data_IF_174271884919
#
_entry.id   IF_174271884919
#
_cell.length_a   1.000
_cell.length_b   1.000
_cell.length_c   1.000
_cell.angle_alpha   90.00
_cell.angle_beta   90.00
_cell.angle_gamma   90.00
#
_symmetry.space_group_name_H-M   'P 1'
#
loop_
_entity.id
_entity.type
_entity.pdbx_description
1 polymer ?
#
# COMPACT_ATOMS: atom_id res chain seq x y z
N UNK A 1 -14.81 -6.92 2.58
CA UNK A 1 -14.34 -6.22 3.04
C UNK A 1 -13.87 -4.94 1.83
N UNK A 2 -13.15 -3.89 3.02
CA UNK A 2 -12.33 -3.12 2.49
C UNK A 2 -10.53 -2.78 2.69
N UNK A 3 -9.73 -3.10 1.79
CA UNK A 3 -8.36 -3.68 2.17
C UNK A 3 -7.23 -2.11 1.29
N UNK A 4 -6.56 -1.95 2.48
CA UNK A 4 -6.12 -0.48 2.05
C UNK A 4 -4.91 -1.33 1.77
N UNK A 5 -4.00 -0.89 0.64
CA UNK A 5 -2.48 -1.41 -0.13
C UNK A 5 -1.71 0.01 0.46
N UNK A 6 -0.83 -0.94 1.22
CA UNK A 6 0.88 0.08 0.89
C UNK A 6 1.54 0.15 -0.55
N UNK A 7 2.81 0.73 -0.29
CA UNK A 7 3.56 0.81 -1.35
C UNK A 7 4.45 -0.83 -1.81
N UNK A 8 4.03 -1.54 -0.60
CA UNK A 8 5.06 -2.77 -0.93
C UNK A 8 4.20 -3.90 -1.98
N UNK A 9 2.90 -3.63 -1.45
CA UNK A 9 1.71 -4.34 -2.31
C UNK A 9 1.58 -3.75 -3.78
N UNK A 10 1.60 -2.83 -3.70
CA UNK A 10 0.84 -2.17 -5.16
C UNK A 10 2.31 -1.90 -6.23
N UNK A 11 3.97 -2.41 -5.69
CA UNK A 11 4.46 -2.33 -6.51
C UNK A 11 4.57 -3.89 -6.90
N UNK A 12 4.68 -4.71 -5.73
CA UNK A 12 4.82 -6.37 -6.22
C UNK A 12 3.88 -6.44 -7.15
N UNK A 13 2.37 -6.39 -6.99
CA UNK A 13 1.59 -6.83 -7.92
C UNK A 13 1.41 -5.76 -9.25
N UNK A 14 2.45 -4.92 -9.47
CA UNK A 14 2.32 -4.18 -10.70
C UNK A 14 3.21 -4.91 -11.87
N UNK A 15 4.50 -5.57 -11.12
CA UNK A 15 5.60 -5.56 -11.44
C UNK A 15 5.78 -7.25 -11.08
N UNK A 16 5.24 -7.92 -12.63
CA UNK A 16 5.32 -9.51 -13.07
C UNK A 16 6.54 -9.92 -12.93
N UNK A 17 7.93 -9.48 -12.66
CA UNK A 17 9.13 -10.04 -12.31
C UNK A 17 9.32 -10.37 -10.61
N UNK A 18 8.52 -9.37 -10.09
CA UNK A 18 8.81 -9.76 -8.42
C UNK A 18 8.15 -10.64 -8.00
N UNK A 19 9.01 -11.29 -7.22
CA UNK A 19 9.29 -12.55 -6.31
C UNK A 19 7.87 -12.60 -5.61
N UNK A 20 7.16 -11.94 -5.13
CA UNK A 20 5.65 -11.81 -4.25
C UNK A 20 4.63 -10.93 -5.33
N UNK A 21 4.96 -11.57 -6.81
CA UNK A 21 3.80 -10.70 -7.86
C UNK A 21 2.36 -11.88 -7.65
N UNK A 22 2.82 -12.78 -7.69
CA UNK A 22 1.46 -13.64 -7.64
C UNK A 22 0.71 -13.58 -6.14
N UNK A 23 1.36 -13.55 -4.92
CA UNK A 23 0.84 -13.19 -3.91
C UNK A 23 -0.07 -11.72 -3.73
N UNK A 24 0.20 -10.79 -4.26
CA UNK A 24 0.07 -9.19 -4.70
C UNK A 24 -1.15 -9.05 -5.52
N UNK A 25 -1.26 -9.61 -6.57
CA UNK A 25 -1.96 -9.65 -7.27
C UNK A 25 -3.00 -9.89 -7.47
N UNK A 26 -3.53 -10.89 -6.47
CA UNK A 26 -4.77 -11.83 -6.75
C UNK A 26 -5.74 -10.63 -5.68
N UNK A 27 -4.96 -10.13 -4.99
CA UNK A 27 -5.76 -9.34 -4.58
C UNK A 27 -6.30 -7.71 -5.17
N UNK A 28 -5.51 -7.21 -5.73
CA UNK A 28 -6.02 -6.50 -6.99
C UNK A 28 -6.82 -6.99 -8.03
N UNK A 29 -6.91 -7.96 -8.20
CA UNK A 29 -7.52 -9.08 -9.05
C UNK A 29 -8.63 -8.65 -8.11
N UNK A 30 -9.15 -9.14 -6.98
CA UNK A 30 -10.12 -9.34 -6.54
C UNK A 30 -11.28 -7.95 -6.86
N UNK A 31 -10.39 -6.67 -6.06
CA UNK A 31 -10.92 -5.41 -6.23
C UNK A 31 -11.26 -5.18 -7.45
N UNK A 32 -10.59 -5.35 -8.39
CA UNK A 32 -10.93 -5.75 -9.96
C UNK A 32 -12.37 -5.71 -10.11
N UNK A 33 -12.45 -7.16 -9.95
CA UNK A 33 -14.08 -7.63 -10.09
C UNK A 33 -14.83 -7.32 -8.79
N UNK A 34 -14.48 -6.38 -8.12
CA UNK A 34 -15.78 -5.73 -7.10
C UNK A 34 -15.71 -6.73 -6.12
N UNK A 35 -14.82 -8.03 -5.92
CA UNK A 35 -15.13 -8.47 -4.64
C UNK A 35 -15.24 -8.32 -3.21
N UNK A 36 -14.11 -7.56 -3.45
CA UNK A 36 -13.44 -6.47 -2.42
C UNK A 36 -13.38 -4.81 -2.69
N UNK A 37 -13.38 -3.94 -1.99
CA UNK A 37 -13.01 -2.20 -1.97
C UNK A 37 -11.43 -2.20 -1.66
N UNK A 38 -10.87 -2.35 -2.45
CA UNK A 38 -9.51 -1.27 -2.49
C UNK A 38 -9.46 0.35 -2.22
N UNK A 39 -8.70 0.30 -1.26
CA UNK A 39 -7.73 1.84 -1.02
C UNK A 39 -6.62 2.22 -1.23
N UNK A 40 -5.95 3.00 -0.93
CA UNK A 40 -4.99 3.08 -0.97
C UNK A 40 -4.46 4.91 -0.41
N UNK A 41 -3.21 5.43 0.04
CA UNK A 41 -3.27 6.79 0.09
C UNK A 41 -2.78 7.32 -1.23
N UNK A 42 -2.66 8.45 -1.18
CA UNK A 42 -2.03 9.42 -2.77
C UNK A 42 -0.25 9.27 -2.44
N UNK A 43 0.49 9.04 -1.63
CA UNK A 43 1.36 8.67 -1.10
C UNK A 43 2.09 7.51 -1.30
N UNK A 44 0.88 6.62 -1.17
CA UNK A 44 1.35 5.17 -1.46
C UNK A 44 2.01 5.17 -2.86
N UNK A 45 0.96 5.73 -3.28
CA UNK A 45 0.82 5.94 -5.12
C UNK A 45 1.70 6.56 -5.59
N UNK A 46 2.52 7.50 -5.08
CA UNK A 46 4.13 8.23 -5.19
C UNK A 46 4.99 7.38 -5.11
N UNK A 47 4.98 6.76 -3.90
CA UNK A 47 6.31 6.19 -3.47
C UNK A 47 6.22 4.77 -4.96
N UNK A 48 5.56 4.20 -5.29
CA UNK A 48 4.63 3.11 -6.12
C UNK A 48 5.51 3.97 -7.77
N UNK A 49 5.11 5.10 -7.94
CA UNK A 49 5.67 6.00 -9.19
C UNK A 49 7.22 5.72 -9.44
N UNK A 50 7.53 6.07 -8.02
CA UNK A 50 9.34 6.48 -7.62
C UNK A 50 10.07 5.08 -7.49
N UNK A 51 9.08 4.06 -7.09
CA UNK A 51 9.79 2.76 -7.16
C UNK A 51 9.79 2.38 -8.13
N UNK A 52 8.60 2.27 -9.46
CA UNK A 52 8.93 1.67 -10.74
C UNK A 52 9.58 2.46 -11.39
N UNK A 53 9.84 3.48 -11.66
CA UNK A 53 10.67 4.27 -12.58
C UNK A 53 12.05 4.41 -12.26
N UNK A 54 12.72 3.96 -10.57
CA UNK A 54 13.54 3.41 -10.75
C UNK A 54 14.36 1.75 -10.86
N UNK A 55 13.30 1.07 -10.68
CA UNK A 55 13.35 -0.64 -10.64
C UNK A 55 14.29 -1.11 -12.09
N UNK A 56 15.33 -1.56 -11.93
CA UNK A 56 16.01 -2.14 -12.97
C UNK A 56 15.43 -3.56 -13.85
N UNK A 57 14.31 -2.78 -14.16
CA UNK A 57 13.59 -3.63 -15.52
C UNK A 57 14.53 -4.11 -16.93
N UNK A 58 13.99 -4.71 -17.12
CA UNK A 58 14.17 -5.05 -18.75
C UNK A 58 12.85 -5.57 -20.08
N UNK A 59 12.55 -4.13 -20.57
CA UNK A 59 13.27 -3.02 -21.07
C UNK A 59 12.22 -2.50 -19.40
N UNK A 60 13.66 -0.83 -19.17
CA UNK A 60 13.25 -0.24 -17.90
C UNK A 60 11.28 0.61 -18.21
N UNK A 61 10.62 0.61 -17.07
CA UNK A 61 9.98 1.48 -17.07
C UNK A 61 10.09 3.23 -17.23
N UNK A 62 9.50 3.38 -18.51
CA UNK A 62 9.53 4.92 -18.45
C UNK A 62 8.94 5.78 -17.17
N UNK A 63 8.77 6.82 -17.10
CA UNK A 63 8.41 7.93 -15.83
C UNK A 63 6.69 8.26 -16.99
N UNK A 64 6.63 8.01 -17.99
CA UNK A 64 5.01 8.38 -18.78
C UNK A 64 4.45 6.52 -18.47
N UNK A 65 5.25 5.75 -18.70
CA UNK A 65 4.62 4.38 -18.90
C UNK A 65 4.09 3.72 -17.32
N UNK A 66 5.22 4.41 -16.15
CA UNK A 66 4.64 4.50 -14.74
C UNK A 66 3.59 4.76 -14.48
N UNK A 67 3.08 6.12 -14.96
CA UNK A 67 1.81 6.93 -15.10
C UNK A 67 0.96 6.46 -15.31
N UNK A 68 1.14 5.86 -16.09
CA UNK A 68 -0.30 4.96 -17.22
C UNK A 68 -0.67 3.61 -16.27
N UNK A 69 0.44 3.14 -16.11
CA UNK A 69 0.20 1.79 -15.34
C UNK A 69 -0.64 2.62 -13.84
N UNK A 70 -0.33 3.47 -13.06
CA UNK A 70 -0.70 4.31 -12.14
C UNK A 70 -2.17 4.68 -12.62
N UNK A 71 -2.30 5.45 -13.62
CA UNK A 71 -3.81 5.73 -14.13
C UNK A 71 -4.85 4.68 -13.93
N UNK A 72 -4.48 3.37 -14.59
CA UNK A 72 -5.23 2.32 -14.66
C UNK A 72 -5.47 1.57 -13.46
N UNK A 73 -4.48 1.37 -12.91
CA UNK A 73 -4.56 1.32 -11.21
C UNK A 73 -5.74 2.50 -10.22
N UNK A 74 -5.72 3.46 -10.41
CA UNK A 74 -7.12 4.16 -10.02
C UNK A 74 -8.39 4.02 -10.53
N UNK A 75 -8.32 2.90 -11.26
CA UNK A 75 -10.07 3.24 -11.76
C UNK A 75 -10.37 1.63 -10.97
N UNK A 76 -9.38 1.02 -10.35
CA UNK A 76 -10.44 0.40 -9.30
C UNK A 76 -10.03 0.15 -8.08
N UNK A 77 -9.08 1.64 -7.38
CA UNK A 77 -8.86 1.88 -5.97
C UNK A 77 -9.35 2.77 -5.86
N UNK A 78 -9.83 3.17 -4.76
CA UNK A 78 -10.02 4.63 -4.03
C UNK A 78 -8.64 4.98 -3.67
N UNK A 79 -8.83 6.06 -3.69
CA UNK A 79 -7.15 7.04 -3.26
C UNK A 79 -7.76 8.10 -1.86
N UNK A 80 -7.14 7.48 -1.06
CA UNK A 80 -7.06 8.42 0.21
C UNK A 80 -6.65 9.61 0.35
N UNK A 81 -7.33 11.12 0.10
CA UNK A 81 -6.70 12.12 0.41
C UNK A 81 -6.10 12.45 1.89
N UNK A 82 -4.90 12.82 1.47
CA UNK A 82 -3.76 13.11 2.88
C UNK A 82 -3.93 14.78 3.44
N UNK A 83 -4.79 14.95 3.99
CA UNK A 83 -5.35 16.05 4.59
C UNK A 83 -3.79 16.63 5.56
N UNK A 84 -3.71 17.48 6.39
CA UNK A 84 -2.44 17.87 7.30
C UNK A 84 -2.41 17.51 8.66
N UNK A 85 -3.77 17.18 9.05
CA UNK A 85 -4.04 16.45 10.39
C UNK A 85 -3.68 14.73 10.50
N UNK A 86 -3.64 14.14 8.88
CA UNK A 86 -3.05 12.15 9.00
C UNK A 86 -1.70 12.78 8.88
N UNK A 87 -0.84 13.65 8.62
CA UNK A 87 0.66 13.63 8.51
C UNK A 87 1.22 13.57 10.26
N UNK A 88 0.32 14.77 10.72
CA UNK A 88 0.25 15.07 12.27
C UNK A 88 0.24 13.34 13.18
N UNK A 89 -0.83 13.14 12.45
CA UNK A 89 -1.50 11.92 13.21
C UNK A 89 -0.12 10.73 13.29
N UNK A 90 0.41 10.36 11.89
CA UNK A 90 1.58 9.77 11.86
C UNK A 90 2.78 9.96 12.41
N UNK A 91 3.19 10.92 12.45
CA UNK A 91 4.12 11.51 13.26
C UNK A 91 3.83 11.25 14.59
N UNK A 92 2.74 11.77 15.71
CA UNK A 92 2.32 11.42 16.67
C UNK A 92 2.69 10.05 16.82
N UNK A 93 2.00 9.10 16.49
CA UNK A 93 2.43 7.57 16.37
C UNK A 93 3.40 6.85 16.05
N UNK A 94 4.94 7.71 15.47
CA UNK A 94 6.43 7.69 15.56
C UNK A 94 6.72 7.71 16.76
N UNK A 95 6.54 9.06 17.59
CA UNK A 95 7.00 9.63 18.41
C UNK A 95 6.60 8.48 19.56
N UNK A 96 5.55 8.34 19.63
CA UNK A 96 5.21 7.16 21.04
C UNK A 96 5.39 5.84 20.51
N UNK A 97 5.58 5.53 19.30
CA UNK A 97 6.63 4.10 19.26
C UNK A 97 7.89 4.29 19.07
N UNK A 98 8.94 5.75 19.48
CA UNK A 98 10.12 5.47 19.66
C UNK A 98 11.04 5.34 18.03
N UNK A 99 10.12 5.63 17.18
CA UNK A 99 10.21 5.51 15.71
C UNK A 99 10.76 6.70 14.95
N UNK A 100 11.64 6.15 13.51
CA UNK A 100 12.48 7.72 13.03
C UNK A 100 12.52 7.37 11.87
N UNK A 101 12.71 8.06 11.12
CA UNK A 101 13.16 8.35 9.61
C UNK A 101 11.63 7.82 8.94
N UNK A 102 11.68 7.25 7.75
CA UNK A 102 10.83 6.96 7.03
C UNK A 102 9.56 6.02 7.56
N UNK A 103 9.56 5.56 8.66
CA UNK A 103 8.65 5.20 9.43
C UNK A 103 7.39 5.59 9.75
N UNK A 104 7.62 7.40 9.58
CA UNK A 104 6.54 8.13 9.18
C UNK A 104 5.46 7.99 7.87
N UNK A 105 5.72 7.05 6.87
CA UNK A 105 4.92 6.92 5.78
C UNK A 105 4.15 5.38 6.33
N UNK A 106 5.01 4.59 6.53
CA UNK A 106 4.16 3.31 7.10
C UNK A 106 2.99 4.29 8.15
N UNK A 107 3.31 4.79 9.17
CA UNK A 107 2.39 5.85 10.34
C UNK A 107 1.50 6.33 9.34
N UNK A 108 1.64 6.94 7.89
CA UNK A 108 0.72 7.35 7.18
C UNK A 108 -0.17 6.77 6.72
N UNK A 109 0.02 5.70 5.88
CA UNK A 109 -0.11 4.35 5.51
C UNK A 109 -1.48 4.01 6.32
N UNK A 110 -0.90 3.92 7.18
CA UNK A 110 -1.76 3.37 8.81
C UNK A 110 -2.95 4.32 8.90
N UNK A 111 -2.47 5.32 9.37
CA UNK A 111 -3.37 6.77 9.49
C UNK A 111 -4.55 6.44 8.38
N UNK A 112 -4.32 6.20 7.12
CA UNK A 112 -5.22 6.89 5.74
C UNK A 112 -5.77 5.76 5.87
N UNK A 113 -5.37 4.37 6.06
CA UNK A 113 -6.47 3.09 5.80
C UNK A 113 -7.40 3.40 7.11
N UNK A 114 -7.24 3.40 8.26
CA UNK A 114 -8.27 3.49 9.39
C UNK A 114 -9.07 4.78 8.98
N UNK A 115 -8.28 6.04 8.24
CA UNK A 115 -9.69 6.97 7.97
C UNK A 115 -10.80 6.74 6.93
N UNK A 116 -10.32 5.61 5.55
CA UNK A 116 -10.93 5.09 4.97
C UNK A 116 -11.81 3.85 5.41
N UNK A 117 -11.38 3.72 7.05
CA UNK A 117 -12.57 2.49 7.08
C UNK A 117 -12.26 1.18 6.67
N UNK A 118 -10.64 0.95 6.16
CA UNK A 118 -10.11 -0.29 6.09
C UNK A 118 -10.47 -1.34 7.26
N UNK A 119 -10.69 -2.73 6.66
CA UNK A 119 -10.80 -3.38 7.57
C UNK A 119 -9.22 -4.06 8.08
N UNK A 120 -8.30 -4.23 7.01
CA UNK A 120 -7.48 -4.87 6.42
C UNK A 120 -6.24 -4.01 6.03
N UNK A 121 -5.04 -4.24 6.26
CA UNK A 121 -3.79 -3.16 5.75
C UNK A 121 -3.03 -4.88 4.90
N UNK A 122 -2.92 -5.10 3.56
CA UNK A 122 -1.87 -5.78 3.11
C UNK A 122 -0.82 -4.65 3.17
N UNK A 123 0.20 -5.55 3.35
CA UNK A 123 2.00 -5.17 3.66
C UNK A 123 2.85 -6.22 3.09
N UNK A 124 4.07 -6.13 2.80
CA UNK A 124 5.43 -7.05 2.79
C UNK A 124 6.15 -6.66 4.12
N UNK A 125 6.04 -5.68 4.65
CA UNK A 125 6.48 -4.97 5.85
C UNK A 125 5.38 -5.20 7.04
N UNK A 126 5.28 -6.39 7.11
CA UNK A 126 4.45 -6.55 9.15
C UNK A 126 5.10 -5.65 10.11
N UNK A 127 6.22 -5.78 10.24
CA UNK A 127 6.86 -5.17 11.22
C UNK A 127 6.41 -3.66 11.67
N UNK A 128 7.00 -3.30 10.41
CA UNK A 128 7.25 -2.05 10.30
C UNK A 128 5.45 -1.48 10.91
N UNK A 129 4.64 -1.78 10.25
CA UNK A 129 3.40 -1.33 10.30
C UNK A 129 2.96 -1.87 11.62
N UNK A 130 2.83 -2.90 12.44
CA UNK A 130 2.40 -3.47 13.70
C UNK A 130 3.20 -2.97 15.20
N UNK A 131 4.58 -2.82 15.10
CA UNK A 131 4.73 -1.29 16.10
C UNK A 131 4.51 -0.13 15.79
N UNK A 132 3.57 0.39 14.78
CA UNK A 132 2.66 1.59 14.43
C UNK A 132 1.05 1.51 14.93
N UNK A 133 0.76 0.44 14.95
CA UNK A 133 -0.77 -0.08 15.16
C UNK A 133 -1.27 0.14 16.44
N UNK A 134 -2.45 1.10 16.54
CA UNK A 134 -3.47 0.96 17.46
C UNK A 134 -4.50 0.49 17.48
N UNK A 135 -5.04 0.14 18.96
CA UNK A 135 -6.53 -0.22 18.68
C UNK A 135 -7.52 1.18 17.95
N UNK A 136 -8.49 0.06 17.16
CA UNK A 136 -9.24 0.49 15.90
C UNK A 136 -8.78 0.86 14.66
N UNK A 137 -7.42 0.47 14.58
CA UNK A 137 -6.63 0.20 12.90
C UNK A 137 -7.16 -0.93 12.34
N UNK A 138 -6.95 -1.43 11.00
CA UNK A 138 -7.43 -2.43 10.53
C UNK A 138 -5.92 -3.39 11.10
N UNK A 139 -6.32 -4.40 10.56
CA UNK A 139 -5.60 -5.82 10.86
C UNK A 139 -5.05 -5.72 9.90
N UNK A 140 -2.87 -5.88 10.21
CA UNK A 140 -1.93 -5.49 9.17
C UNK A 140 -1.97 -7.50 8.80
N UNK A 141 -2.00 -7.53 7.35
CA UNK A 141 -2.28 -9.12 7.01
C UNK A 141 -1.08 -8.89 5.90
N UNK A 142 0.32 -10.00 6.06
CA UNK A 142 0.84 -10.89 4.96
C UNK A 142 0.27 -11.20 3.88
N UNK A 143 0.35 -10.85 2.51
CA UNK A 143 -0.32 -11.85 1.49
C UNK A 143 -0.23 -13.30 1.76
N UNK A 144 -0.59 -14.29 1.94
CA UNK A 144 -0.40 -15.71 2.20
C UNK A 144 0.42 -15.93 0.52
N UNK A 145 0.55 -17.19 0.49
CA UNK A 145 1.11 -17.72 -0.98
C UNK A 145 -0.22 -18.54 -1.44
N UNK A 146 -0.31 -17.68 -2.90
CA UNK A 146 -1.28 -17.92 -3.37
C UNK A 146 -1.60 -19.71 -3.93
N UNK A 147 -0.64 -20.56 -3.59
CA UNK A 147 -0.68 -21.86 -3.79
C UNK A 147 -0.68 -23.10 -2.62
N UNK A 148 -0.62 -22.29 -1.28
CA UNK A 148 -1.07 -23.24 0.25
C UNK A 148 -2.12 -22.97 -0.21
N UNK A 149 -2.62 -24.35 0.43
CA UNK A 149 -4.04 -24.60 0.95
C UNK A 149 -4.73 -24.15 2.23
#
# INVERSE_FOLDING_TARGET
MKIAFDTSILVAALVEAHSFHQHAKVWLKDVALGRHVGVASWHALAETWAVLTRLPLRPRLSPEQAHQVLTRLREHIVLVELRPALYEQAIARCLTAGATSGAVFDGLHLVAARNAGAEVLLTFNADDFSRLRLDGDPEIVVPPDPHQP
#
